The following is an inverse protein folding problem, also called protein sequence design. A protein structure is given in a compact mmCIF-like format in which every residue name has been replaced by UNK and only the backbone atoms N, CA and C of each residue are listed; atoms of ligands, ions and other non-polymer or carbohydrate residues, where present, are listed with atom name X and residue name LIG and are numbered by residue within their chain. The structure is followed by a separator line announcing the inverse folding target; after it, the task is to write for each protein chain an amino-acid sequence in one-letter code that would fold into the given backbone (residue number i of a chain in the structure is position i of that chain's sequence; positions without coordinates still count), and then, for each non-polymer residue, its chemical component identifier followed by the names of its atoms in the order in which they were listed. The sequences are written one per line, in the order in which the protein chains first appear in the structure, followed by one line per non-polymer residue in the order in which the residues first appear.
data_IF_558604912558
#
_entry.id   IF_558604912558
#
_cell.length_a   1.000
_cell.length_b   1.000
_cell.length_c   1.000
_cell.angle_alpha   90.00
_cell.angle_beta   90.00
_cell.angle_gamma   90.00
#
_symmetry.space_group_name_H-M   'P 1'
#
loop_
_entity.id
_entity.type
_entity.pdbx_description
1 polymer ?
#
# COMPACT_ATOMS: atom_id res chain seq x y z
N UNK A 1 8.01 -3.25 -14.13
CA UNK A 1 8.46 -1.80 -13.84
C UNK A 1 8.36 -1.75 -12.72
N UNK A 2 9.23 -0.50 -11.97
CA UNK A 2 9.28 -1.10 -10.20
C UNK A 2 8.09 0.03 -10.08
N UNK A 3 7.44 0.95 -10.10
CA UNK A 3 6.18 1.70 -9.57
C UNK A 3 5.14 1.20 -9.17
N UNK A 4 4.46 -0.22 -10.42
CA UNK A 4 3.81 -1.12 -10.78
C UNK A 4 3.82 -2.19 -9.28
N UNK A 5 5.35 -2.61 -9.15
CA UNK A 5 5.65 -3.32 -7.83
C UNK A 5 5.71 -2.72 -6.63
N UNK A 6 5.89 -1.39 -6.47
CA UNK A 6 5.73 -0.55 -5.10
C UNK A 6 3.93 -0.85 -4.89
N UNK A 7 2.98 -0.59 -5.99
CA UNK A 7 1.70 -0.43 -6.00
C UNK A 7 1.28 -1.92 -5.46
N UNK A 8 1.95 -2.74 -6.35
CA UNK A 8 1.09 -3.92 -5.34
C UNK A 8 1.85 -4.46 -4.62
N UNK A 9 3.34 -4.24 -3.64
CA UNK A 9 3.51 -4.44 -2.37
C UNK A 9 3.02 -2.97 -1.51
N UNK A 10 2.03 -2.57 -1.65
CA UNK A 10 1.56 -1.00 -0.70
C UNK A 10 -0.02 -2.17 -0.67
N UNK A 11 -0.52 -2.75 -2.08
CA UNK A 11 -1.97 -3.56 -1.31
C UNK A 11 -1.76 -4.32 -1.00
N UNK A 12 -0.73 -5.54 -0.88
CA UNK A 12 -0.36 -6.95 -0.50
C UNK A 12 -0.29 -6.12 1.54
N UNK A 13 0.19 -5.14 1.66
CA UNK A 13 0.36 -4.98 2.95
C UNK A 13 -0.78 -4.18 3.43
N UNK A 14 -1.53 -3.93 2.64
CA UNK A 14 -2.78 -2.99 3.13
C UNK A 14 -3.73 -4.68 3.76
N UNK A 15 -3.85 -5.09 3.21
CA UNK A 15 -4.38 -6.43 3.14
C UNK A 15 -4.11 -7.37 4.19
N UNK A 16 -3.42 -7.32 4.63
CA UNK A 16 -2.23 -7.91 5.81
C UNK A 16 -2.25 -6.85 7.08
N UNK A 17 -2.83 -5.79 6.97
CA UNK A 17 -3.15 -5.20 7.93
C UNK A 17 -2.00 -4.04 8.81
N UNK A 18 -1.04 -4.29 7.82
CA UNK A 18 0.67 -3.42 8.42
C UNK A 18 0.04 -2.22 8.07
N UNK A 19 0.87 -1.17 8.74
CA UNK A 19 0.81 0.56 8.95
C UNK A 19 1.41 0.84 7.64
N UNK A 20 0.58 2.14 7.24
CA UNK A 20 1.51 2.65 5.88
C UNK A 20 3.16 3.12 6.31
N UNK A 21 3.40 2.96 7.70
CA UNK A 21 4.91 3.54 8.23
C UNK A 21 6.12 2.38 7.13
N UNK A 22 5.07 1.10 7.10
CA UNK A 22 6.31 0.40 6.82
C UNK A 22 6.52 0.47 5.36
N UNK A 23 6.04 1.54 4.96
CA UNK A 23 6.50 1.22 3.35
C UNK A 23 8.01 1.09 3.24
N UNK A 24 9.13 0.79 2.74
CA UNK A 24 10.16 0.52 2.61
C UNK A 24 10.87 1.69 1.55
N UNK A 25 10.20 2.48 0.67
CA UNK A 25 10.47 3.62 -0.58
C UNK A 25 10.46 4.39 0.22
N UNK A 26 11.71 5.25 0.17
CA UNK A 26 11.99 6.55 0.19
C UNK A 26 12.00 7.77 -0.74
N UNK A 27 12.25 6.94 -2.29
CA UNK A 27 11.78 7.55 -3.08
C UNK A 27 10.01 7.94 -3.15
N UNK A 28 10.22 9.60 -3.48
CA UNK A 28 8.14 9.66 -3.37
C UNK A 28 7.18 9.37 -4.25
N UNK A 29 8.24 8.97 -5.56
CA UNK A 29 7.15 8.57 -6.51
C UNK A 29 6.82 7.09 -6.12
N UNK A 30 7.80 5.95 -5.49
CA UNK A 30 7.88 4.54 -5.28
C UNK A 30 6.77 4.63 -3.81
N UNK A 31 7.12 5.53 -3.13
CA UNK A 31 6.23 5.73 -2.15
C UNK A 31 4.58 6.16 -2.13
N UNK A 32 4.66 6.96 -3.25
CA UNK A 32 3.01 7.65 -3.69
C UNK A 32 2.16 6.07 -4.25
N UNK A 33 2.96 5.60 -5.10
CA UNK A 33 2.30 4.54 -5.73
C UNK A 33 2.21 3.16 -4.41
N UNK A 34 2.92 3.19 -3.64
CA UNK A 34 2.79 1.85 -2.66
C UNK A 34 1.92 2.57 -1.67
N UNK A 35 1.82 3.80 -1.32
CA UNK A 35 0.81 4.32 -0.63
C UNK A 35 -0.86 4.43 -1.38
N UNK A 36 -0.63 4.06 -2.30
CA UNK A 36 -2.18 3.90 -3.57
C UNK A 36 -2.40 2.69 -3.41
N UNK A 37 -1.52 1.70 -3.71
CA UNK A 37 -1.96 0.02 -3.59
C UNK A 37 -2.24 -0.32 -2.26
N UNK A 38 -1.97 0.53 -0.88
CA UNK A 38 -2.20 0.32 0.28
C UNK A 38 -3.44 0.90 0.83
N UNK A 39 -4.03 2.01 0.46
CA UNK A 39 -5.46 2.36 0.20
C UNK A 39 -6.36 2.13 -0.30
N UNK A 40 -6.09 0.95 -1.79
CA UNK A 40 -6.94 0.24 -1.89
C UNK A 40 -7.39 -1.20 -1.19
N UNK A 41 -6.27 -1.25 -0.75
CA UNK A 41 -6.52 -2.57 -0.08
C UNK A 41 -7.12 -2.49 1.23
N UNK A 42 -7.44 -1.27 1.98
CA UNK A 42 -8.27 -0.95 2.97
C UNK A 42 -9.33 -0.40 3.12
N UNK A 43 -9.19 0.28 1.58
CA UNK A 43 -10.91 0.12 0.89
C UNK A 43 -11.39 -1.16 0.93
N UNK A 44 -10.65 -2.29 0.17
CA UNK A 44 -11.49 -3.51 -0.50
C UNK A 44 -11.49 -4.68 0.82
N UNK A 45 -10.68 -3.95 2.12
CA UNK A 45 -10.39 -5.00 3.59
C UNK A 45 -12.03 -5.01 4.10
N UNK A 46 -12.66 -6.04 3.74
CA UNK A 46 -14.38 -5.60 4.54
C UNK A 46 -14.62 -5.89 5.31
N UNK A 47 -13.54 -5.14 7.13
CA UNK A 47 -13.70 -5.54 8.28
C UNK A 47 -12.68 -4.05 8.74
N UNK A 48 -12.12 -3.17 8.07
CA UNK A 48 -11.40 -1.73 8.66
C UNK A 48 -12.35 -0.70 8.44
N UNK A 49 -13.22 -0.29 7.72
CA UNK A 49 -14.52 0.69 7.80
C UNK A 49 -15.47 0.02 8.59
N UNK A 50 -15.00 0.40 9.57
CA UNK A 50 -16.02 0.65 10.97
C UNK A 50 -15.49 0.97 11.91
#
# INVERSE_FOLDING_TARGET
DRLARALSKGYQAGMQGRSKEQCPYFAIDARSHWLGGWRQAMEDRPGLAK
#
